data_IF_159462568480
#
_entry.id   IF_159462568480
#
_cell.length_a   1.000
_cell.length_b   1.000
_cell.length_c   1.000
_cell.angle_alpha   90.00
_cell.angle_beta   90.00
_cell.angle_gamma   90.00
#
_symmetry.space_group_name_H-M   'P 1'
#
loop_
_entity.id
_entity.type
_entity.pdbx_description
1 polymer ?
#
# COMPACT_ATOMS: atom_id res chain seq x y z
N UNK A 1 -1.49 -8.53 15.43
CA UNK A 1 -0.08 -8.02 14.41
C UNK A 1 -0.06 -9.06 13.99
N UNK A 2 0.25 -9.42 12.45
CA UNK A 2 0.54 -10.58 11.76
C UNK A 2 2.17 -9.92 12.18
N UNK A 3 3.12 -11.20 12.03
CA UNK A 3 4.41 -11.24 12.25
C UNK A 3 5.15 -10.90 10.90
N UNK A 4 4.03 -10.21 9.33
CA UNK A 4 4.37 -10.06 8.12
C UNK A 4 4.36 -8.69 7.90
N UNK A 5 3.75 -7.79 8.61
CA UNK A 5 3.88 -6.35 8.10
C UNK A 5 4.32 -5.78 8.89
N UNK A 6 4.99 -4.74 8.18
CA UNK A 6 6.09 -3.58 8.51
C UNK A 6 5.14 -2.32 8.86
N UNK A 7 5.70 -1.61 9.73
CA UNK A 7 4.82 -0.15 10.02
C UNK A 7 5.39 0.94 9.46
N UNK A 8 4.27 1.21 8.84
CA UNK A 8 4.85 2.65 7.76
C UNK A 8 4.35 4.07 8.19
N UNK A 9 3.17 4.18 9.27
CA UNK A 9 3.28 5.54 9.78
C UNK A 9 2.00 5.33 10.66
N UNK A 10 1.54 6.30 11.43
CA UNK A 10 0.16 6.70 11.77
C UNK A 10 -0.25 8.10 10.99
N UNK A 11 -1.52 7.74 10.54
CA UNK A 11 -2.16 9.17 9.84
C UNK A 11 -4.02 9.08 10.69
N UNK A 12 -3.54 9.92 11.30
CA UNK A 12 -5.24 10.77 12.39
C UNK A 12 -5.46 9.70 13.58
N UNK A 13 -4.59 8.80 14.33
CA UNK A 13 -4.41 7.88 15.18
C UNK A 13 -4.60 6.64 14.62
N UNK A 14 -4.61 6.24 13.00
CA UNK A 14 -5.03 5.20 12.50
C UNK A 14 -3.63 4.59 11.92
N UNK A 15 -2.59 3.16 12.42
CA UNK A 15 -1.88 2.77 12.29
C UNK A 15 -1.64 2.28 10.98
N UNK A 16 -0.92 2.46 9.54
CA UNK A 16 -0.45 1.85 8.75
C UNK A 16 0.09 1.36 8.38
N UNK A 17 0.15 -0.07 8.10
CA UNK A 17 1.05 -1.33 7.69
C UNK A 17 0.74 -1.62 6.51
N UNK A 18 2.12 -2.00 5.64
CA UNK A 18 2.54 -2.76 4.47
C UNK A 18 3.18 -4.59 4.89
N UNK A 19 2.25 -5.05 3.97
CA UNK A 19 2.41 -6.34 3.76
C UNK A 19 3.81 -6.97 3.31
N UNK A 20 4.89 -7.60 3.71
CA UNK A 20 5.93 -8.05 3.17
C UNK A 20 6.04 -8.56 1.92
N UNK A 21 4.84 -9.00 1.57
CA UNK A 21 4.49 -9.29 -0.23
C UNK A 21 4.38 -8.28 -1.10
N UNK A 22 4.36 -7.02 -0.52
CA UNK A 22 4.33 -5.75 -1.14
C UNK A 22 5.82 -6.07 -1.84
N UNK A 23 6.99 -6.88 -1.50
CA UNK A 23 8.22 -6.78 -2.06
C UNK A 23 8.32 -7.41 -3.35
N UNK A 24 7.76 -8.36 -3.10
CA UNK A 24 7.57 -9.43 -4.10
C UNK A 24 7.12 -8.64 -5.77
N UNK A 25 5.71 -7.97 -5.44
CA UNK A 25 5.59 -7.28 -6.59
C UNK A 25 6.67 -6.03 -7.51
N UNK A 26 6.90 -5.48 -6.10
CA UNK A 26 8.21 -4.33 -6.79
C UNK A 26 9.18 -5.39 -7.64
N UNK A 27 9.88 -6.11 -6.96
CA UNK A 27 10.49 -7.08 -7.61
C UNK A 27 10.21 -7.81 -8.52
N UNK A 28 8.95 -8.50 -8.52
CA UNK A 28 8.62 -8.68 -10.09
C UNK A 28 8.27 -7.84 -11.10
N UNK A 29 8.08 -6.72 -10.90
CA UNK A 29 7.55 -5.21 -11.95
C UNK A 29 9.46 -5.02 -12.97
N UNK A 30 10.04 -4.91 -11.80
CA UNK A 30 11.44 -4.80 -11.82
C UNK A 30 12.30 -5.86 -12.75
N UNK A 31 12.04 -6.77 -12.42
CA UNK A 31 12.20 -8.28 -13.21
C UNK A 31 11.66 -8.40 -14.62
N UNK A 32 10.75 -8.29 -14.78
CA UNK A 32 9.86 -8.34 -15.69
C UNK A 32 10.17 -7.15 -16.48
N UNK A 33 10.71 -5.95 -16.54
CA UNK A 33 10.99 -4.84 -17.05
C UNK A 33 12.58 -5.10 -17.76
N UNK A 34 13.38 -5.36 -17.15
CA UNK A 34 14.53 -6.10 -17.47
C UNK A 34 14.60 -7.11 -18.42
N UNK A 35 13.43 -8.02 -18.25
CA UNK A 35 13.79 -9.23 -19.15
C UNK A 35 12.93 -8.70 -20.71
N UNK A 36 11.93 -8.24 -20.26
CA UNK A 36 11.39 -7.50 -21.71
C UNK A 36 12.29 -6.12 -22.30
N UNK A 37 13.72 -6.18 -21.62
CA UNK A 37 14.59 -4.89 -22.04
C UNK A 37 14.25 -3.59 -22.78
N UNK A 38 13.33 -3.32 -21.40
CA UNK A 38 12.85 -2.20 -20.95
C UNK A 38 13.43 -1.06 -20.30
N UNK A 39 13.96 0.12 -20.74
CA UNK A 39 14.83 1.02 -20.61
C UNK A 39 14.50 1.47 -19.09
N UNK A 40 15.57 1.72 -17.87
CA UNK A 40 15.64 2.48 -16.85
C UNK A 40 14.56 3.44 -16.39
N UNK A 41 14.52 3.82 -17.25
CA UNK A 41 13.44 5.07 -17.02
C UNK A 41 12.05 4.58 -17.14
N UNK A 42 11.40 3.50 -17.94
CA UNK A 42 10.36 2.91 -17.85
C UNK A 42 10.15 2.32 -16.61
N UNK A 43 10.57 1.45 -16.56
CA UNK A 43 10.93 0.69 -15.38
C UNK A 43 10.47 1.21 -14.15
N UNK A 44 11.18 2.43 -13.66
CA UNK A 44 10.82 3.90 -12.64
C UNK A 44 10.01 3.82 -13.14
N UNK A 45 9.25 4.53 -14.15
CA UNK A 45 7.66 5.21 -14.13
C UNK A 45 7.11 4.14 -13.83
N UNK A 46 6.72 2.80 -14.34
CA UNK A 46 5.69 2.08 -14.19
C UNK A 46 6.03 1.83 -12.29
N UNK A 47 7.33 1.66 -11.93
CA UNK A 47 7.43 1.88 -10.21
C UNK A 47 6.55 2.58 -9.62
N UNK A 48 6.99 3.95 -9.80
CA UNK A 48 6.33 4.84 -9.45
C UNK A 48 5.03 4.81 -9.47
N UNK A 49 4.20 4.46 -11.17
CA UNK A 49 2.60 4.53 -11.04
C UNK A 49 2.00 3.24 -10.34
N UNK A 50 2.12 2.47 -9.91
CA UNK A 50 2.04 1.53 -9.27
C UNK A 50 1.78 1.90 -7.55
N UNK A 51 3.02 2.40 -7.14
CA UNK A 51 3.51 3.31 -6.01
C UNK A 51 2.11 4.31 -5.83
N UNK A 52 2.35 5.15 -6.63
CA UNK A 52 1.01 6.05 -6.07
C UNK A 52 -0.69 5.56 -6.68
N UNK A 53 -0.58 4.07 -7.16
CA UNK A 53 -2.14 3.72 -7.41
C UNK A 53 -2.47 3.22 -5.68
N UNK A 54 -1.21 2.51 -5.06
CA UNK A 54 -1.61 2.39 -3.18
C UNK A 54 -1.54 3.64 -2.84
N UNK A 55 -1.06 4.80 -2.96
CA UNK A 55 -0.90 5.66 -2.52
C UNK A 55 -2.84 5.86 -2.25
N UNK A 56 -3.03 6.31 -3.45
CA UNK A 56 -4.86 6.54 -4.03
C UNK A 56 -5.30 5.87 -3.17
N UNK A 57 -4.93 4.14 -3.48
CA UNK A 57 -6.46 3.23 -1.82
C UNK A 57 -6.10 3.50 -0.66
N UNK A 58 -4.55 3.72 -0.26
CA UNK A 58 -4.51 4.00 1.07
C UNK A 58 -5.61 5.16 1.48
N UNK A 59 -5.42 6.26 0.58
CA UNK A 59 -6.33 7.32 0.95
C UNK A 59 -7.98 6.93 0.94
N UNK A 60 -7.98 6.14 0.23
CA UNK A 60 -9.74 5.87 0.02
C UNK A 60 -9.52 5.46 1.44
N UNK A 61 -9.01 4.08 1.77
CA UNK A 61 -9.58 3.35 3.02
C UNK A 61 -9.46 4.19 4.02
N UNK A 62 -9.05 5.52 4.34
CA UNK A 62 -7.97 6.59 4.93
C UNK A 62 -9.72 7.25 4.63
N UNK A 63 -9.98 7.61 3.91
CA UNK A 63 -11.52 7.95 3.61
C UNK A 63 -12.77 7.51 4.67
N UNK A 64 -13.07 6.17 3.96
CA UNK A 64 -13.73 5.47 5.04
C UNK A 64 -13.03 5.32 6.84
N UNK A 65 -12.08 4.97 6.98
CA UNK A 65 -11.82 4.83 8.85
C UNK A 65 -12.38 6.54 8.97
N UNK A 66 -11.40 7.70 8.57
CA UNK A 66 -12.57 9.03 8.77
C UNK A 66 -13.57 9.26 8.84
N UNK A 67 -14.11 8.59 8.01
CA UNK A 67 -15.65 8.66 7.94
C UNK A 67 -16.36 7.82 9.59
N UNK A 68 -15.90 7.07 9.29
CA UNK A 68 -16.38 5.81 10.56
C UNK A 68 -16.08 6.53 11.73
N UNK A 69 -14.96 7.15 12.06
CA UNK A 69 -14.33 7.99 13.40
C UNK A 69 -15.37 9.41 13.61
N UNK A 70 -15.91 9.48 12.38
CA UNK A 70 -17.13 10.62 12.42
C UNK A 70 -18.12 9.80 13.16
N UNK A 71 -18.43 8.73 12.81
CA UNK A 71 -19.59 8.32 13.26
C UNK A 71 -19.35 7.33 14.64
N UNK A 72 -18.01 7.86 15.38
CA UNK A 72 -18.10 7.13 16.65
C UNK A 72 -17.35 5.69 16.16
N UNK A 73 -17.25 4.99 15.44
CA UNK A 73 -16.93 3.63 14.86
C UNK A 73 -15.50 3.87 14.76
N UNK A 74 -14.32 2.81 15.75
CA UNK A 74 -12.81 3.47 15.46
C UNK A 74 -12.13 2.43 14.77
N UNK A 75 -11.22 2.62 13.71
CA UNK A 75 -10.73 1.95 13.24
C UNK A 75 -9.22 2.13 13.77
N UNK A 76 -8.46 0.74 14.28
CA UNK A 76 -7.67 0.57 14.42
C UNK A 76 -5.89 1.23 13.96
N UNK A 77 -6.22 0.15 12.61
CA UNK A 77 -5.38 -0.21 11.92
C UNK A 77 -5.65 -0.85 10.74
N UNK A 78 -4.99 -0.08 9.67
CA UNK A 78 -4.75 -0.21 7.97
C UNK A 78 -3.97 -1.06 7.38
N UNK A 79 -4.10 -2.49 6.91
CA UNK A 79 -2.61 -3.10 6.46
C UNK A 79 -2.95 -3.33 4.97
N UNK A 80 -1.75 -2.63 3.98
CA UNK A 80 -2.20 -2.82 2.57
C UNK A 80 -1.60 -4.30 2.22
N UNK A 81 -2.28 -4.87 1.48
CA UNK A 81 -2.03 -6.37 1.03
C UNK A 81 -1.99 -5.39 -0.83
N UNK A 82 -1.73 -6.56 -1.77
CA UNK A 82 -0.94 -6.19 -3.07
C UNK A 82 -2.52 -6.45 -3.21
N UNK A 83 -3.59 -6.91 -3.16
CA UNK A 83 -4.70 -6.90 -3.17
C UNK A 83 -5.62 -5.44 -3.15
N UNK A 84 -5.51 -4.90 -2.10
CA UNK A 84 -6.32 -3.64 -1.72
C UNK A 84 -5.59 -3.64 -0.48
N UNK A 85 -6.45 -2.63 0.41
CA UNK A 85 -6.57 -2.52 2.07
C UNK A 85 -7.18 -2.74 3.18
N UNK A 86 -7.01 -3.94 3.80
CA UNK A 86 -8.10 -4.08 4.92
C UNK A 86 -7.54 -3.11 6.10
N UNK A 87 -8.94 -2.47 6.46
CA UNK A 87 -9.10 -1.60 7.63
C UNK A 87 -10.09 -2.63 8.57
N UNK A 88 -9.52 -2.35 10.16
CA UNK A 88 -9.88 -3.31 10.90
C UNK A 88 -9.77 -2.28 11.99
#
# INVERSE_FOLDING_TARGET
>A
MNKWSLYIGNVSGIKVFIHWTFIFLIAWIAISGIRDGENTATILYTLAFVLCIFVCVTLHELGHALMAKRFHYTTKDITLLPIGGMAR
#
